data_IF_875831513028
#
_entry.id   IF_875831513028
#
_cell.length_a   1.000
_cell.length_b   1.000
_cell.length_c   1.000
_cell.angle_alpha   90.00
_cell.angle_beta   90.00
_cell.angle_gamma   90.00
#
_symmetry.space_group_name_H-M   'P 1'
#
loop_
_entity.id
_entity.type
_entity.pdbx_description
1 polymer ?
#
# COMPACT_ATOMS: atom_id res chain seq x y z
N UNK A 1 -26.45 -7.14 6.25
CA UNK A 1 -25.74 -5.82 6.40
C UNK A 1 -25.19 -6.55 7.76
N UNK A 2 -23.65 -6.80 7.58
CA UNK A 2 -22.92 -7.13 8.93
C UNK A 2 -22.90 -6.43 9.76
N UNK A 3 -23.66 -6.66 10.82
CA UNK A 3 -23.23 -5.59 12.47
C UNK A 3 -21.75 -6.09 12.52
N UNK A 4 -21.43 -6.57 12.60
CA UNK A 4 -19.71 -6.67 12.51
C UNK A 4 -18.62 -5.29 11.86
N UNK A 5 -19.28 -4.66 10.88
CA UNK A 5 -19.05 -3.89 9.85
C UNK A 5 -19.33 -2.71 10.56
N UNK A 6 -20.66 -2.18 10.78
CA UNK A 6 -20.48 -0.96 11.66
C UNK A 6 -20.08 -0.52 12.85
N UNK A 7 -20.03 -1.94 13.47
CA UNK A 7 -19.34 -1.92 14.79
C UNK A 7 -17.82 -1.35 14.75
N UNK A 8 -16.96 -1.85 13.51
CA UNK A 8 -15.86 -1.46 13.72
C UNK A 8 -15.45 -0.12 13.56
N UNK A 9 -15.95 -0.14 12.24
CA UNK A 9 -16.14 2.17 11.48
C UNK A 9 -16.21 3.12 13.13
N UNK A 10 -16.92 2.48 13.78
CA UNK A 10 -17.25 3.35 14.90
C UNK A 10 -15.91 2.78 15.88
N UNK A 11 -15.71 1.69 16.34
CA UNK A 11 -14.60 1.66 17.14
C UNK A 11 -13.53 2.11 16.74
N UNK A 12 -13.05 2.11 15.11
CA UNK A 12 -11.99 2.73 14.92
C UNK A 12 -11.70 4.01 14.91
N UNK A 13 -12.61 4.83 14.75
CA UNK A 13 -13.16 5.99 14.88
C UNK A 13 -12.93 6.32 16.72
N UNK A 14 -13.84 5.66 17.75
CA UNK A 14 -13.19 6.01 19.09
C UNK A 14 -12.28 5.73 19.88
N UNK A 15 -10.94 4.61 18.75
CA UNK A 15 -9.95 4.51 19.47
C UNK A 15 -8.95 5.68 18.72
N UNK A 16 -8.85 5.71 17.93
CA UNK A 16 -8.00 7.39 16.96
C UNK A 16 -8.38 8.47 17.48
N UNK A 17 -9.37 8.57 18.11
CA UNK A 17 -9.44 9.80 19.40
C UNK A 17 -7.97 9.51 20.53
N UNK A 18 -8.32 8.74 21.29
CA UNK A 18 -7.27 8.95 22.32
C UNK A 18 -5.89 8.41 21.96
N UNK A 19 -5.60 7.60 20.92
CA UNK A 19 -4.02 7.69 20.19
C UNK A 19 -3.77 9.19 19.50
N UNK A 20 -4.60 9.70 19.24
CA UNK A 20 -4.30 11.54 18.70
C UNK A 20 -4.03 12.32 20.22
N UNK A 21 -4.82 12.03 20.98
CA UNK A 21 -4.35 12.87 22.30
C UNK A 21 -3.28 12.39 23.21
N UNK A 22 -2.47 10.94 22.91
CA UNK A 22 -1.17 10.75 23.10
C UNK A 22 -0.37 11.14 22.32
N UNK A 23 -0.71 11.20 21.07
CA UNK A 23 0.30 11.91 20.83
C UNK A 23 0.32 13.37 20.71
N UNK A 24 -0.50 13.81 20.38
CA UNK A 24 -0.74 15.72 20.80
C UNK A 24 -0.07 15.72 22.17
N UNK A 25 0.04 15.20 23.17
CA UNK A 25 0.19 15.19 24.86
C UNK A 25 2.39 15.06 24.37
N UNK A 26 2.20 13.54 23.93
CA UNK A 26 4.14 13.42 23.23
C UNK A 26 4.68 14.41 22.83
N UNK A 27 3.93 14.98 21.98
CA UNK A 27 4.41 15.70 20.91
C UNK A 27 4.76 17.58 22.03
N UNK A 28 4.04 17.78 22.62
CA UNK A 28 3.95 19.01 23.68
C UNK A 28 5.06 19.02 24.77
N UNK A 29 5.01 17.93 25.20
CA UNK A 29 6.44 17.67 26.31
C UNK A 29 7.60 17.28 25.59
N UNK A 30 7.57 16.54 23.94
CA UNK A 30 9.01 17.06 23.54
C UNK A 30 9.64 18.25 22.90
N UNK A 31 8.46 19.11 22.43
CA UNK A 31 9.18 20.49 22.24
C UNK A 31 9.31 21.37 23.42
N UNK A 32 8.74 21.00 24.82
CA UNK A 32 8.82 21.67 25.92
C UNK A 32 10.26 21.43 26.62
N UNK A 33 10.83 20.05 26.38
CA UNK A 33 12.07 19.65 27.35
C UNK A 33 12.57 19.93 26.12
N UNK A 34 12.74 19.85 24.60
CA UNK A 34 13.99 20.06 24.10
C UNK A 34 14.11 21.55 23.74
N UNK A 35 13.14 22.43 24.17
CA UNK A 35 13.53 24.18 24.47
C UNK A 35 14.40 24.02 25.37
N UNK A 36 13.98 22.96 26.55
CA UNK A 36 14.87 23.28 27.88
C UNK A 36 16.23 22.91 27.98
N UNK A 37 16.18 21.54 27.39
CA UNK A 37 17.69 20.72 27.48
C UNK A 37 17.59 19.68 26.37
N UNK A 38 18.29 19.65 25.35
CA UNK A 38 18.14 18.96 24.04
C UNK A 38 18.53 17.52 24.71
N UNK A 39 18.88 17.09 25.10
CA UNK A 39 19.82 15.59 26.03
C UNK A 39 18.75 15.37 27.31
N UNK A 40 17.80 15.68 27.66
CA UNK A 40 16.98 15.62 28.26
C UNK A 40 16.49 13.91 28.58
N UNK A 41 16.97 12.95 29.59
CA UNK A 41 16.56 11.72 29.34
C UNK A 41 15.06 11.20 29.21
N UNK A 42 14.32 11.87 29.14
CA UNK A 42 12.99 11.09 28.80
C UNK A 42 12.67 11.72 27.19
N UNK A 43 13.49 12.25 26.84
CA UNK A 43 13.31 12.25 25.46
C UNK A 43 12.82 11.36 24.38
N UNK A 44 13.97 10.05 24.53
CA UNK A 44 13.66 9.21 23.67
C UNK A 44 12.57 8.37 24.50
N UNK A 45 11.62 8.61 25.64
CA UNK A 45 10.54 7.73 25.98
C UNK A 45 9.66 8.29 25.43
N UNK A 46 9.41 9.70 25.33
CA UNK A 46 8.33 10.57 24.84
C UNK A 46 8.12 10.43 22.95
N UNK A 47 9.47 10.05 22.50
CA UNK A 47 9.83 9.70 20.98
C UNK A 47 9.32 8.26 20.77
N UNK A 48 9.23 7.55 21.63
CA UNK A 48 8.72 5.94 21.20
C UNK A 48 7.37 6.49 21.48
N UNK A 49 6.62 6.86 22.74
CA UNK A 49 5.17 7.05 22.82
C UNK A 49 4.67 7.57 21.57
N UNK A 50 5.10 8.89 20.90
CA UNK A 50 4.43 9.35 19.50
C UNK A 50 4.60 8.46 18.45
N UNK A 51 5.77 7.83 18.50
CA UNK A 51 5.71 6.82 17.87
C UNK A 51 4.60 5.26 17.81
N UNK A 52 4.58 4.86 18.97
CA UNK A 52 3.92 3.57 19.46
C UNK A 52 2.22 4.57 18.82
N UNK A 53 2.05 5.58 19.46
CA UNK A 53 0.52 6.34 18.99
C UNK A 53 0.37 6.18 17.44
N UNK A 54 1.79 6.80 16.48
CA UNK A 54 0.95 6.85 15.51
C UNK A 54 0.94 5.60 14.75
N UNK A 55 1.54 4.80 15.07
CA UNK A 55 1.62 2.92 14.36
C UNK A 55 0.14 2.28 15.18
N UNK A 56 -0.20 2.74 16.19
CA UNK A 56 -2.09 2.33 16.26
C UNK A 56 -2.97 2.65 15.56
N UNK A 57 -2.49 4.10 15.39
CA UNK A 57 -3.92 5.25 14.40
C UNK A 57 -3.70 4.50 13.00
N UNK A 58 -2.04 4.10 12.10
CA UNK A 58 -2.35 3.46 11.20
C UNK A 58 -2.93 2.29 11.06
N UNK A 59 -2.48 1.27 12.17
CA UNK A 59 -3.02 0.18 12.40
C UNK A 59 -4.74 0.10 12.06
N UNK A 60 -5.52 1.44 12.67
CA UNK A 60 -7.12 1.11 13.05
C UNK A 60 -7.25 2.00 11.47
N UNK A 61 -6.90 2.68 10.94
CA UNK A 61 -6.76 2.97 9.66
C UNK A 61 -7.05 2.02 9.03
N UNK A 62 -5.72 1.42 8.46
CA UNK A 62 -5.75 0.01 7.53
C UNK A 62 -6.65 -1.14 7.94
N UNK A 63 -7.08 -0.99 9.16
CA UNK A 63 -8.51 -2.17 9.56
C UNK A 63 -9.57 -1.51 9.04
N UNK A 64 -9.86 -0.28 9.45
CA UNK A 64 -10.98 0.40 9.25
C UNK A 64 -11.28 0.27 7.68
N UNK A 65 -10.03 0.73 6.72
CA UNK A 65 -9.86 -0.06 5.51
C UNK A 65 -10.52 -0.63 4.38
N UNK A 66 -9.88 -2.37 5.61
CA UNK A 66 -10.34 -3.40 5.46
C UNK A 66 -11.50 -3.59 5.42
N UNK A 67 -12.29 -3.25 6.78
CA UNK A 67 -13.37 -3.86 6.50
C UNK A 67 -14.18 -2.60 5.56
N UNK A 68 -14.34 -1.71 5.84
CA UNK A 68 -15.27 -0.61 4.31
C UNK A 68 -15.21 -1.53 3.26
N UNK A 69 -13.59 -2.12 2.96
CA UNK A 69 -14.01 -2.60 1.67
C UNK A 69 -14.61 -4.21 1.44
N UNK A 70 -14.87 -4.54 2.53
CA UNK A 70 -15.32 -6.07 3.19
C UNK A 70 -16.95 -5.97 2.48
N UNK A 71 -17.50 -4.62 3.10
CA UNK A 71 -19.13 -4.15 3.05
C UNK A 71 -19.54 -3.75 1.94
N UNK A 72 -18.90 -3.45 0.79
CA UNK A 72 -19.04 -3.39 -0.64
C UNK A 72 -19.68 -1.73 -0.74
N UNK A 73 -18.94 -1.09 0.83
CA UNK A 73 -19.29 0.42 0.66
C UNK A 73 -18.08 0.75 -0.37
N UNK A 74 -18.13 2.12 -1.48
CA UNK A 74 -17.11 2.58 -2.07
C UNK A 74 -16.08 3.39 -1.32
N UNK A 75 -15.18 3.23 -1.03
CA UNK A 75 -14.14 3.84 -0.26
C UNK A 75 -13.72 4.25 -1.49
N UNK A 76 -13.88 3.84 -2.88
CA UNK A 76 -13.75 4.48 -4.12
C UNK A 76 -15.32 5.02 -5.21
N UNK A 77 -15.42 5.98 -4.62
CA UNK A 77 -16.43 6.79 -5.18
C UNK A 77 -15.96 7.95 -6.07
N UNK A 78 -14.35 7.79 -6.36
CA UNK A 78 -13.70 8.07 -7.41
C UNK A 78 -14.09 7.49 -8.93
N UNK A 79 -13.97 8.60 -10.01
CA UNK A 79 -14.25 8.16 -11.31
C UNK A 79 -13.18 7.36 -11.86
N UNK A 80 -13.35 6.06 -12.80
CA UNK A 80 -12.85 5.58 -13.73
C UNK A 80 -12.35 6.34 -14.37
N UNK A 81 -10.64 6.68 -14.69
CA UNK A 81 -10.09 7.63 -15.54
C UNK A 81 -8.48 6.77 -15.78
N UNK A 82 -7.98 7.73 -16.98
CA UNK A 82 -6.90 6.81 -17.71
C UNK A 82 -5.97 7.52 -16.86
N UNK A 83 -5.03 6.36 -16.32
CA UNK A 83 -4.10 7.12 -15.02
C UNK A 83 -2.99 6.57 -15.57
N UNK A 84 -1.85 7.88 -16.10
CA UNK A 84 -0.48 7.07 -16.21
C UNK A 84 0.37 6.77 -14.79
N UNK A 85 0.41 5.47 -15.42
CA UNK A 85 1.36 4.66 -14.53
C UNK A 85 2.37 5.08 -13.78
N UNK A 86 3.73 5.68 -14.86
CA UNK A 86 4.61 6.83 -14.66
C UNK A 86 4.72 7.85 -13.27
N UNK A 87 3.54 8.28 -13.62
CA UNK A 87 3.04 9.97 -12.64
C UNK A 87 2.29 9.11 -11.27
N UNK A 88 1.79 8.44 -10.99
CA UNK A 88 1.32 7.30 -10.32
C UNK A 88 2.85 6.88 -9.45
N UNK A 89 3.45 6.61 -9.93
CA UNK A 89 4.80 5.88 -8.90
C UNK A 89 5.70 7.37 -8.83
N UNK A 90 5.81 7.89 -9.80
CA UNK A 90 6.48 9.34 -8.83
C UNK A 90 6.14 9.83 -7.94
N UNK A 91 4.56 10.18 -7.92
CA UNK A 91 3.96 10.69 -7.07
C UNK A 91 3.63 9.85 -5.58
N UNK A 92 3.32 8.34 -5.68
CA UNK A 92 3.62 7.78 -4.49
C UNK A 92 5.03 7.51 -3.76
N UNK A 93 5.85 7.87 -4.78
CA UNK A 93 7.49 7.61 -4.53
C UNK A 93 7.51 9.03 -3.54
N UNK A 94 6.97 10.23 -3.95
CA UNK A 94 7.70 11.35 -3.63
C UNK A 94 7.05 11.64 -2.45
N UNK A 95 5.91 10.94 -1.94
CA UNK A 95 5.06 11.10 -0.53
C UNK A 95 5.83 10.18 0.28
N UNK A 96 5.85 9.13 0.16
CA UNK A 96 6.62 8.53 1.20
C UNK A 96 8.05 8.67 1.56
N UNK A 97 8.69 9.47 0.27
CA UNK A 97 10.13 10.34 0.97
C UNK A 97 9.99 11.18 1.78
N UNK A 98 8.89 11.92 1.43
CA UNK A 98 8.88 13.08 2.20
C UNK A 98 8.73 12.75 3.82
N UNK A 99 7.57 11.47 3.98
CA UNK A 99 7.39 11.50 5.04
C UNK A 99 8.78 10.42 6.08
N UNK A 100 10.01 10.64 5.03
CA UNK A 100 10.54 10.03 6.00
C UNK A 100 10.77 8.27 5.94
N UNK A 101 9.56 7.17 5.44
CA UNK A 101 9.80 6.17 5.73
C UNK A 101 10.75 5.06 5.50
N UNK A 102 11.38 5.67 4.82
CA UNK A 102 12.56 4.75 4.29
C UNK A 102 13.79 5.65 3.21
N UNK A 103 14.45 6.21 4.36
CA UNK A 103 15.49 7.53 3.45
C UNK A 103 17.15 6.78 2.62
N UNK A 104 16.93 5.12 2.79
CA UNK A 104 18.10 4.54 2.28
C UNK A 104 17.50 3.81 0.94
N UNK A 105 16.44 3.24 0.38
CA UNK A 105 16.09 3.12 -0.53
C UNK A 105 15.89 3.45 -2.10
N UNK A 106 16.77 2.89 -3.19
CA UNK A 106 16.60 3.52 -4.29
C UNK A 106 15.81 2.97 -5.21
N UNK A 107 14.43 3.86 -5.79
CA UNK A 107 13.97 3.78 -7.12
C UNK A 107 14.58 3.53 -8.50
N UNK A 108 14.32 2.43 -9.24
CA UNK A 108 15.20 2.20 -10.47
C UNK A 108 13.27 1.91 -11.59
N UNK A 109 12.97 2.69 -12.45
CA UNK A 109 11.70 2.46 -12.92
C UNK A 109 12.40 2.22 -14.71
N UNK A 110 11.43 1.09 -15.29
CA UNK A 110 11.37 1.17 -16.73
C UNK A 110 9.49 1.40 -16.43
N UNK A 111 9.27 2.13 -17.50
CA UNK A 111 7.73 2.42 -17.44
C UNK A 111 7.63 3.46 -18.49
N UNK A 112 6.99 3.08 -19.55
CA UNK A 112 6.94 4.47 -20.64
C UNK A 112 5.50 5.52 -19.88
N UNK A 113 6.27 6.73 -20.08
CA UNK A 113 5.31 7.72 -20.04
C UNK A 113 3.84 8.08 -20.77
N UNK A 114 3.70 7.09 -22.19
CA UNK A 114 3.02 6.52 -22.54
C UNK A 114 2.06 5.77 -21.88
N UNK A 115 2.23 5.16 -21.12
CA UNK A 115 1.46 3.99 -20.36
C UNK A 115 0.29 3.86 -19.43
N UNK A 116 -0.65 3.98 -19.82
CA UNK A 116 -2.02 4.56 -19.11
C UNK A 116 -2.88 2.77 -18.58
N UNK A 117 -3.48 3.29 -17.19
CA UNK A 117 -4.88 1.92 -16.95
C UNK A 117 -5.66 2.72 -16.56
N UNK A 118 -6.82 2.18 -16.88
CA UNK A 118 -8.02 3.40 -16.31
C UNK A 118 -8.74 2.07 -15.23
N UNK A 119 -8.70 3.17 -14.16
CA UNK A 119 -8.50 2.62 -12.78
C UNK A 119 -8.89 4.31 -12.00
N UNK A 120 -9.56 3.53 -10.95
CA UNK A 120 -9.38 4.92 -9.60
C UNK A 120 -7.98 5.28 -9.25
N UNK A 121 -7.38 6.47 -8.94
CA UNK A 121 -6.03 6.95 -9.32
C UNK A 121 -6.04 6.56 -7.67
N UNK A 122 -7.04 6.75 -6.31
CA UNK A 122 -6.29 6.34 -5.04
C UNK A 122 -5.98 4.29 -4.76
N UNK A 123 -6.73 3.91 -5.90
CA UNK A 123 -6.68 2.22 -5.77
C UNK A 123 -5.29 1.71 -6.44
N UNK A 124 -4.83 2.55 -7.43
CA UNK A 124 -3.33 2.35 -7.89
C UNK A 124 -1.88 3.17 -6.99
N UNK A 125 -2.41 4.16 -6.39
CA UNK A 125 -1.34 4.93 -5.53
C UNK A 125 -1.44 3.69 -4.44
N UNK A 126 -2.24 3.63 -3.96
CA UNK A 126 -2.27 2.46 -2.43
C UNK A 126 -2.07 1.27 -2.91
N UNK A 127 -2.14 0.76 -3.96
CA UNK A 127 -1.58 -0.42 -3.74
C UNK A 127 0.21 -0.68 -4.20
N UNK A 128 0.49 0.56 -4.77
CA UNK A 128 1.78 0.90 -4.85
C UNK A 128 2.47 1.55 -3.45
N UNK A 129 2.10 2.19 -3.06
CA UNK A 129 2.37 2.45 -1.44
C UNK A 129 2.15 1.12 -0.46
N UNK A 130 1.70 0.38 -0.23
CA UNK A 130 1.63 -0.74 0.21
C UNK A 130 2.85 -1.68 -0.40
N UNK A 131 2.98 -1.93 -1.23
CA UNK A 131 4.32 -2.79 -2.36
C UNK A 131 5.51 -2.45 -1.75
N UNK A 132 5.92 -0.56 -1.84
CA UNK A 132 7.12 -0.45 -1.77
C UNK A 132 7.15 -0.22 -0.63
N UNK A 133 5.93 -0.13 0.68
CA UNK A 133 6.13 0.38 1.90
C UNK A 133 6.89 -1.51 2.33
N UNK A 134 5.67 -2.03 1.79
CA UNK A 134 6.40 -3.87 2.61
C UNK A 134 8.13 -3.90 2.22
N UNK A 135 8.23 -3.62 1.16
CA UNK A 135 10.09 -3.80 0.32
C UNK A 135 10.94 -3.06 1.10
N UNK A 136 10.68 -2.08 1.29
CA UNK A 136 11.13 -0.90 2.17
C UNK A 136 11.57 -1.13 3.72
N UNK A 137 10.30 -1.94 4.70
CA UNK A 137 10.49 -2.41 5.62
C UNK A 137 10.77 -3.82 5.51
N UNK A 138 11.08 -4.65 4.61
CA UNK A 138 11.76 -5.95 4.85
C UNK A 138 13.06 -5.88 4.50
N UNK A 139 13.38 -4.17 4.76
CA UNK A 139 14.75 -3.99 4.66
C UNK A 139 15.41 -3.93 3.27
N UNK A 140 14.72 -3.46 1.90
CA UNK A 140 15.58 -3.36 0.98
C UNK A 140 16.34 -2.05 0.73
N UNK A 141 17.21 -2.44 -0.20
CA UNK A 141 18.10 -1.21 -0.94
C UNK A 141 17.69 -0.49 -1.83
N UNK A 142 17.43 -1.72 -2.79
CA UNK A 142 16.87 -1.09 -3.91
C UNK A 142 15.34 -1.84 -4.72
N UNK A 143 14.76 -1.24 -5.32
CA UNK A 143 13.68 -1.29 -6.14
C UNK A 143 13.32 -1.44 -7.02
N UNK A 144 13.24 -2.23 -8.08
CA UNK A 144 12.85 -1.93 -9.49
C UNK A 144 11.10 -2.01 -9.87
N UNK A 145 10.74 -1.46 -10.89
CA UNK A 145 9.38 -1.11 -11.30
C UNK A 145 9.23 -1.10 -12.38
N UNK A 146 8.95 -2.27 -13.19
CA UNK A 146 8.45 -2.33 -14.62
C UNK A 146 7.43 -2.15 -14.98
N UNK A 147 6.75 -1.71 -16.22
CA UNK A 147 5.18 -1.70 -16.61
C UNK A 147 5.40 -2.08 -18.05
N UNK A 148 4.54 -2.27 -18.70
CA UNK A 148 4.65 -2.94 -20.07
C UNK A 148 3.07 -2.75 -20.16
N UNK A 149 2.65 -3.12 -21.63
CA UNK A 149 1.52 -3.28 -22.15
C UNK A 149 1.83 -4.68 -22.26
N UNK A 150 0.79 -6.06 -22.36
CA UNK A 150 0.28 -7.30 -22.89
C UNK A 150 -0.45 -7.50 -23.71
N UNK A 151 -0.92 -8.84 -24.01
CA UNK A 151 -1.67 -8.75 -25.09
C UNK A 151 -3.07 -8.85 -24.27
N UNK A 152 -3.09 -8.95 -23.47
CA UNK A 152 -4.56 -9.23 -22.18
C UNK A 152 -4.48 -8.02 -21.57
N UNK A 153 -3.83 -7.14 -21.40
CA UNK A 153 -3.98 -5.53 -20.26
C UNK A 153 -2.49 -5.03 -20.91
N UNK A 154 -2.46 -4.59 -19.04
CA UNK A 154 -1.52 -3.93 -18.22
C UNK A 154 -0.48 -5.09 -17.38
N UNK A 155 0.79 -5.08 -17.36
CA UNK A 155 1.05 -5.55 -16.21
C UNK A 155 2.28 -4.85 -15.60
N UNK A 156 2.08 -4.61 -13.91
CA UNK A 156 3.12 -3.97 -13.70
C UNK A 156 3.80 -4.70 -12.74
N UNK A 157 5.57 -4.80 -12.88
CA UNK A 157 6.39 -5.76 -11.74
C UNK A 157 6.94 -5.12 -10.76
N UNK A 158 6.90 -5.32 -9.26
CA UNK A 158 7.95 -4.65 -8.70
C UNK A 158 8.87 -5.88 -7.84
N UNK A 159 10.12 -5.03 -8.12
CA UNK A 159 11.22 -6.75 -7.45
C UNK A 159 12.07 -5.66 -6.51
N UNK A 160 12.27 -6.43 -5.28
CA UNK A 160 13.06 -5.91 -4.07
C UNK A 160 14.43 -6.98 -4.02
N UNK A 161 15.11 -6.36 -3.32
CA UNK A 161 16.35 -7.20 -3.01
C UNK A 161 16.10 -7.68 -1.42
N UNK A 162 15.32 -7.55 -0.72
CA UNK A 162 15.37 -7.62 0.82
C UNK A 162 15.22 -9.01 0.99
N UNK A 163 15.68 -10.43 0.59
CA UNK A 163 16.02 -11.42 0.87
C UNK A 163 14.76 -12.34 0.46
N UNK A 164 13.65 -12.18 0.30
CA UNK A 164 12.45 -12.82 -0.23
C UNK A 164 11.80 -13.14 1.05
N UNK A 165 11.02 -14.34 1.29
CA UNK A 165 9.92 -14.56 2.08
C UNK A 165 10.10 -16.18 2.04
N UNK A 166 10.06 -16.41 3.39
CA UNK A 166 9.64 -18.09 3.32
C UNK A 166 8.81 -18.97 2.76
N UNK A 167 9.10 -20.05 2.09
CA UNK A 167 7.90 -20.62 0.96
C UNK A 167 6.57 -21.08 1.69
N UNK A 168 7.03 -21.14 3.33
CA UNK A 168 5.84 -21.46 4.07
C UNK A 168 4.39 -20.35 3.75
N UNK A 169 5.17 -18.79 4.12
CA UNK A 169 4.68 -18.03 4.46
C UNK A 169 4.18 -17.24 3.01
N UNK A 170 4.99 -17.51 1.87
CA UNK A 170 4.90 -17.17 0.35
C UNK A 170 3.01 -17.73 0.08
N UNK A 171 2.92 -18.73 -0.18
CA UNK A 171 1.93 -19.24 -0.34
C UNK A 171 0.34 -18.90 0.39
N UNK A 172 0.68 -18.38 1.59
CA UNK A 172 -0.02 -17.76 2.11
C UNK A 172 -0.12 -15.73 2.53
N UNK A 173 0.56 -15.31 1.43
CA UNK A 173 1.29 -14.03 1.49
C UNK A 173 0.10 -13.14 1.53
N UNK A 174 -1.15 -13.54 0.61
CA UNK A 174 -2.40 -12.74 0.39
C UNK A 174 -3.35 -12.90 1.66
N UNK A 175 -3.05 -14.19 2.55
CA UNK A 175 -4.48 -14.44 3.77
C UNK A 175 -4.27 -12.81 4.73
N UNK A 176 -5.67 -12.39 5.22
CA UNK A 176 -5.22 -11.39 6.23
C UNK A 176 -4.79 -11.77 7.53
N UNK A 177 -3.92 -10.75 8.02
CA UNK A 177 -3.27 -11.52 9.20
C UNK A 177 -1.91 -12.06 9.52
N UNK A 178 -1.27 -12.22 7.66
CA UNK A 178 -0.01 -13.19 7.82
C UNK A 178 1.05 -12.07 7.98
N UNK A 179 1.75 -12.07 8.69
CA UNK A 179 3.24 -11.38 8.58
C UNK A 179 4.09 -11.89 9.63
N UNK A 180 5.35 -11.50 9.40
CA UNK A 180 6.67 -12.22 9.71
C UNK A 180 7.02 -11.25 10.79
N UNK A 181 6.56 -9.89 10.43
CA UNK A 181 7.25 -8.73 11.64
C UNK A 181 6.58 -8.52 12.59
N UNK A 182 6.90 -8.11 13.60
CA UNK A 182 6.74 -8.25 14.94
C UNK A 182 5.53 -6.99 15.43
N UNK A 183 5.72 -6.41 14.31
CA UNK A 183 4.94 -5.09 14.12
C UNK A 183 3.79 -4.57 12.74
N UNK A 184 4.03 -5.42 12.27
CA UNK A 184 3.17 -5.42 11.07
C UNK A 184 1.83 -6.08 11.24
N UNK A 185 0.71 -5.92 10.72
CA UNK A 185 -0.61 -6.60 10.64
C UNK A 185 -0.75 -7.52 10.01
N UNK A 186 -0.12 -7.34 8.54
CA UNK A 186 -0.19 -8.63 7.94
C UNK A 186 -1.43 -8.51 6.81
N UNK A 187 -1.78 -7.15 6.85
CA UNK A 187 -2.74 -6.71 5.68
C UNK A 187 -3.05 -6.25 4.47
N UNK A 188 -1.30 -5.70 4.39
CA UNK A 188 -1.33 -4.81 3.71
C UNK A 188 -1.40 -5.76 2.10
N UNK A 189 -0.73 -6.54 2.03
CA UNK A 189 -0.85 -7.53 0.61
C UNK A 189 -2.23 -8.16 0.32
N UNK A 190 -3.37 -8.43 1.47
CA UNK A 190 -4.48 -8.82 1.29
C UNK A 190 -5.16 -7.77 0.66
N UNK A 191 -5.00 -6.35 1.11
CA UNK A 191 -5.52 -4.72 0.92
C UNK A 191 -5.08 -4.67 -0.69
N UNK A 192 -3.85 -5.41 -1.02
CA UNK A 192 -3.67 -4.90 -2.38
C UNK A 192 -4.19 -6.11 -3.09
N UNK A 193 -4.33 -7.24 -3.26
CA UNK A 193 -5.22 -8.32 -3.55
C UNK A 193 -6.49 -7.91 -4.05
N UNK A 194 -7.26 -7.00 -3.26
CA UNK A 194 -8.65 -7.24 -3.11
C UNK A 194 -9.28 -5.60 -3.85
N UNK A 195 -8.37 -4.74 -3.96
CA UNK A 195 -8.17 -3.34 -4.70
C UNK A 195 -7.48 -3.59 -6.34
N UNK A 196 -6.77 -4.74 -5.82
CA UNK A 196 -6.54 -5.25 -7.53
C UNK A 196 -7.71 -5.86 -8.62
N UNK A 197 -8.61 -7.10 -7.51
CA UNK A 197 -9.57 -7.79 -8.09
C UNK A 197 -10.83 -6.48 -8.12
N UNK A 198 -10.73 -5.51 -7.22
CA UNK A 198 -11.49 -4.78 -7.69
C UNK A 198 -11.54 -3.36 -8.81
N UNK A 199 -10.19 -3.77 -9.15
CA UNK A 199 -9.82 -2.58 -10.50
C UNK A 199 -9.85 -4.02 -11.60
N UNK A 200 -10.33 -5.21 -11.54
CA UNK A 200 -10.51 -6.05 -12.56
C UNK A 200 -9.13 -6.57 -13.08
N UNK A 201 -7.93 -6.78 -12.27
CA UNK A 201 -6.80 -7.27 -12.71
C UNK A 201 -6.60 -8.36 -11.40
N UNK A 202 -5.15 -9.15 -11.49
CA UNK A 202 -4.98 -10.24 -10.77
C UNK A 202 -3.27 -9.78 -10.07
N UNK A 203 -2.87 -10.13 -8.99
CA UNK A 203 -1.61 -10.09 -8.46
C UNK A 203 -1.30 -11.54 -7.45
N UNK A 204 -0.24 -11.25 -8.37
CA UNK A 204 1.02 -12.44 -7.56
C UNK A 204 1.90 -12.25 -6.77
N UNK A 205 2.70 -12.95 -6.14
CA UNK A 205 3.86 -12.91 -5.83
C UNK A 205 4.88 -13.88 -5.72
N UNK A 206 6.49 -14.20 -5.62
CA UNK A 206 7.27 -14.77 -5.94
C UNK A 206 8.47 -14.61 -5.33
N UNK A 207 9.56 -15.53 -4.87
CA UNK A 207 10.98 -14.82 -4.83
C UNK A 207 11.52 -15.57 -6.08
N UNK A 208 12.31 -13.91 -6.00
CA UNK A 208 13.21 -14.17 -7.03
C UNK A 208 14.63 -13.40 -6.89
N UNK A 209 15.82 -13.97 -7.75
CA UNK A 209 17.00 -12.82 -7.79
C UNK A 209 16.87 -11.82 -8.06
N UNK A 210 17.35 -10.37 -7.52
CA UNK A 210 17.14 -9.31 -8.13
C UNK A 210 18.16 -8.80 -9.29
N UNK A 211 18.14 -8.08 -9.80
CA UNK A 211 18.87 -7.66 -10.82
C UNK A 211 20.55 -6.80 -9.91
N UNK A 212 20.53 -6.76 -8.95
CA UNK A 212 21.77 -6.60 -7.93
C UNK A 212 22.65 -8.34 -8.15
N UNK A 213 21.91 -8.96 -8.01
CA UNK A 213 22.67 -10.01 -7.69
C UNK A 213 21.32 -10.64 -6.28
N UNK A 214 21.18 -10.53 -5.48
CA UNK A 214 20.55 -10.60 -4.16
C UNK A 214 19.44 -11.15 -4.07
N UNK A 215 18.75 -12.12 -3.25
CA UNK A 215 17.82 -12.55 -3.33
C UNK A 215 16.32 -11.11 -2.89
N UNK A 216 15.54 -11.16 -3.41
CA UNK A 216 14.26 -10.73 -3.04
C UNK A 216 12.75 -11.28 -3.20
N UNK A 217 12.33 -10.21 -3.64
CA UNK A 217 10.50 -10.58 -3.47
C UNK A 217 10.14 -10.04 -5.04
N UNK A 218 9.39 -10.50 -5.82
CA UNK A 218 8.76 -10.06 -6.98
C UNK A 218 7.10 -9.94 -6.91
N UNK A 219 6.35 -9.01 -6.76
CA UNK A 219 4.71 -8.74 -6.79
C UNK A 219 5.11 -8.08 -8.37
N UNK A 220 4.03 -9.01 -8.74
CA UNK A 220 3.57 -8.70 -10.61
C UNK A 220 1.97 -8.23 -10.24
N UNK A 221 1.42 -7.63 -11.08
CA UNK A 221 0.37 -6.88 -10.80
C UNK A 221 -0.17 -6.92 -12.47
N UNK A 222 -1.50 -7.13 -12.73
CA UNK A 222 -2.32 -7.35 -14.55
C UNK A 222 -3.37 -7.08 -13.94
N UNK A 223 -3.74 -5.89 -14.87
CA UNK A 223 -5.09 -4.92 -15.02
C UNK A 223 -5.55 -5.19 -16.42
N UNK A 224 -6.69 -6.10 -16.38
CA UNK A 224 -6.82 -6.48 -17.98
C UNK A 224 -7.52 -5.13 -19.20
N UNK A 225 -7.31 -5.43 -20.20
CA UNK A 225 -8.29 -4.53 -21.15
C UNK A 225 -9.30 -4.55 -20.77
N UNK A 226 -10.26 -2.98 -20.29
CA UNK A 226 -11.69 -2.92 -21.03
C UNK A 226 -11.68 -3.85 -22.43
N UNK A 227 -12.49 -4.67 -22.42
CA UNK A 227 -13.02 -5.17 -23.82
C UNK A 227 -14.32 -4.34 -24.22
N UNK A 228 -13.93 -3.38 -24.97
CA UNK A 228 -14.84 -2.36 -25.86
C UNK A 228 -15.83 -3.09 -26.14
N UNK A 229 -16.99 -2.57 -25.25
CA UNK A 229 -18.54 -2.97 -25.50
C UNK A 229 -18.86 -3.71 -26.66
N UNK A 230 -19.08 -4.78 -27.21
CA UNK A 230 -19.88 -5.05 -28.26
C UNK A 230 -21.13 -3.96 -28.35
N UNK A 231 -20.72 -3.19 -29.45
CA UNK A 231 -21.21 -2.53 -30.19
C UNK A 231 -22.48 -3.48 -30.70
N UNK A 232 -23.80 -3.45 -29.99
CA UNK A 232 -24.78 -4.32 -30.35
C UNK A 232 -25.04 -3.80 -31.94
N UNK A 233 -25.00 -4.46 -32.76
CA UNK A 233 -25.39 -4.44 -34.57
C UNK A 233 -26.57 -4.52 -34.40
N UNK A 234 -27.75 -3.52 -33.80
CA UNK A 234 -28.78 -3.37 -34.48
C UNK A 234 -29.31 -3.01 -35.90
N UNK A 235 -29.05 -3.60 -37.01
CA UNK A 235 -29.34 -3.81 -37.46
C UNK A 235 -30.64 -4.26 -37.88
N UNK A 236 -31.84 -3.62 -37.47
CA UNK A 236 -33.05 -4.34 -37.66
C UNK A 236 -33.22 -3.68 -39.28
N UNK A 237 -33.11 -4.42 -39.99
CA UNK A 237 -34.32 -4.38 -41.43
C UNK A 237 -35.39 -4.99 -41.55
N UNK A 238 -36.39 -4.23 -41.69
CA UNK A 238 -37.97 -5.09 -41.58
C UNK A 238 -38.82 -3.92 -41.77
#
# INVERSE_FOLDING_TARGET
MSVLGEMTSGFAHELNQPLSAIRHYAQGCLIRLRAADEQHPLLPALEQIDQQAQRGADTLRNLRHWVSQAQGNPVLTEAWKAIAIREAIDHVWQLLRMAQQFPTVTLHTEVSAALRVTLPSVLLEQVLANIILNAAQAGATHLWIVAERTENGISIVLQDNAGGIDEALLRQAFQPFMTTRKEGMGLGLAICQRLVRYGRGDISIRNQTAPDGLSGTVVTIHFLHENGGRDGDNSSTG
#
